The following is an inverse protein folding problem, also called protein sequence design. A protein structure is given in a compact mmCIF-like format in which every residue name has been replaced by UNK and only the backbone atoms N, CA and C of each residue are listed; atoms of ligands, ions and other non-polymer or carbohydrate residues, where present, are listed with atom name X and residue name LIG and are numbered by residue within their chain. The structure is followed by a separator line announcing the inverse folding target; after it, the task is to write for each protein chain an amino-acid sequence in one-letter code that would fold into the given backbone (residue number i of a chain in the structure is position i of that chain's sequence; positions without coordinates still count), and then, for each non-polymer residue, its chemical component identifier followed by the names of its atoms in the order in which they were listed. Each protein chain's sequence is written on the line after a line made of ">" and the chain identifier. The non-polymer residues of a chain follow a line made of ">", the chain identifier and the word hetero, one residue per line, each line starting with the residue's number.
data_IF_768294130908
#
_entry.id   IF_768294130908
#
_cell.length_a   1.000
_cell.length_b   1.000
_cell.length_c   1.000
_cell.angle_alpha   90.00
_cell.angle_beta   90.00
_cell.angle_gamma   90.00
#
_symmetry.space_group_name_H-M   'P 1'
#
loop_
_entity.id
_entity.type
_entity.pdbx_description
1 polymer ?
#
# COMPACT_ATOMS: atom_id res chain seq x y z
N UNK A 1 3.34 0.79 20.07
CA UNK A 1 3.69 -0.72 20.00
C UNK A 1 4.92 -0.13 21.41
N UNK A 2 4.29 -0.45 22.50
CA UNK A 2 4.76 -0.86 23.67
C UNK A 2 5.51 -2.34 23.44
N UNK A 3 6.75 -2.80 22.97
CA UNK A 3 7.72 -3.41 23.16
C UNK A 3 8.38 -3.39 24.51
N UNK A 4 8.50 -4.43 25.70
CA UNK A 4 8.89 -4.47 26.91
C UNK A 4 9.86 -5.58 26.85
N UNK A 5 10.55 -6.31 26.82
CA UNK A 5 11.77 -6.68 27.15
C UNK A 5 11.16 -8.21 26.70
N UNK A 6 12.51 -9.02 26.46
CA UNK A 6 12.18 -10.85 26.01
C UNK A 6 11.90 -11.57 27.60
N UNK A 7 10.39 -11.44 28.20
CA UNK A 7 10.57 -12.07 29.12
C UNK A 7 10.26 -13.86 28.49
N UNK A 8 10.35 -14.37 29.97
CA UNK A 8 10.42 -15.83 29.77
C UNK A 8 8.77 -16.29 30.36
N UNK A 9 8.25 -16.57 29.33
CA UNK A 9 6.57 -16.52 29.60
C UNK A 9 6.24 -18.03 29.51
N UNK A 10 7.07 -19.08 29.46
CA UNK A 10 6.38 -20.48 30.01
C UNK A 10 7.76 -21.39 30.41
N UNK A 11 7.89 -21.69 31.07
CA UNK A 11 9.43 -22.34 32.24
C UNK A 11 9.16 -23.90 31.47
N UNK A 12 8.37 -24.17 30.60
CA UNK A 12 8.18 -25.53 30.10
C UNK A 12 9.23 -25.79 28.90
N UNK A 13 9.50 -24.23 28.28
CA UNK A 13 9.89 -23.96 27.36
C UNK A 13 9.45 -24.71 25.59
N UNK A 14 7.88 -24.72 26.02
CA UNK A 14 7.04 -26.13 24.68
C UNK A 14 7.04 -24.37 23.69
N UNK A 15 6.43 -24.55 22.38
CA UNK A 15 5.57 -23.86 21.46
C UNK A 15 4.21 -23.49 21.74
N UNK A 16 3.86 -22.44 21.69
CA UNK A 16 2.51 -22.33 22.15
C UNK A 16 1.76 -20.47 21.07
N UNK A 17 0.64 -21.38 20.33
CA UNK A 17 0.01 -20.21 20.33
C UNK A 17 -1.55 -20.19 21.35
N UNK A 18 -1.60 -18.65 21.90
CA UNK A 18 -2.28 -18.23 22.92
C UNK A 18 -3.61 -17.44 22.43
N UNK A 19 -4.86 -17.75 22.39
CA UNK A 19 -5.88 -16.94 22.18
C UNK A 19 -6.67 -16.23 23.34
N UNK A 20 -7.29 -14.91 22.66
CA UNK A 20 -7.94 -14.70 23.70
C UNK A 20 -8.86 -14.31 22.86
N UNK A 21 -10.26 -13.89 23.35
CA UNK A 21 -11.63 -12.68 22.53
C UNK A 21 -12.13 -11.93 23.94
N UNK A 22 -12.08 -10.85 23.03
CA UNK A 22 -13.00 -9.75 24.27
C UNK A 22 -13.95 -9.01 23.02
N UNK A 23 -15.29 -8.70 23.92
CA UNK A 23 -16.39 -8.24 23.38
C UNK A 23 -16.97 -7.00 23.95
N UNK A 24 -17.00 -5.43 23.18
CA UNK A 24 -17.74 -4.47 23.98
C UNK A 24 -18.65 -3.47 22.55
N UNK A 25 -19.46 -3.33 23.45
CA UNK A 25 -20.63 -2.20 22.57
C UNK A 25 -20.28 -2.73 20.94
N UNK A 26 -20.98 -4.00 20.32
CA UNK A 26 -20.86 -4.66 19.16
C UNK A 26 -19.28 -4.82 18.46
N UNK A 27 -18.75 -4.49 19.16
CA UNK A 27 -17.00 -5.25 17.98
C UNK A 27 -16.44 -5.96 18.63
N UNK A 28 -15.80 -6.74 18.47
CA UNK A 28 -14.71 -7.43 18.84
C UNK A 28 -13.65 -8.04 18.75
N UNK A 29 -12.51 -8.06 19.45
CA UNK A 29 -11.24 -8.78 19.25
C UNK A 29 -10.33 -9.89 19.68
N UNK A 30 -10.03 -10.28 18.93
CA UNK A 30 -9.30 -11.75 19.25
C UNK A 30 -7.64 -11.48 18.73
N UNK A 31 -7.20 -11.71 20.17
CA UNK A 31 -5.70 -11.95 20.75
C UNK A 31 -4.52 -13.42 20.05
N UNK A 32 -4.20 -13.11 19.61
CA UNK A 32 -2.83 -14.15 19.71
C UNK A 32 -1.49 -13.87 20.21
N UNK A 33 -1.20 -14.42 21.50
CA UNK A 33 0.31 -14.60 21.36
C UNK A 33 1.31 -15.58 20.61
N UNK A 34 2.20 -15.58 19.90
CA UNK A 34 3.38 -16.29 19.65
C UNK A 34 4.57 -17.12 21.11
N UNK A 35 4.48 -17.78 21.76
CA UNK A 35 5.31 -18.37 22.41
C UNK A 35 6.21 -19.39 21.31
N UNK A 36 7.57 -19.15 21.72
CA UNK A 36 8.22 -20.31 20.59
C UNK A 36 9.73 -20.45 21.96
N UNK A 37 9.76 -21.31 22.51
CA UNK A 37 10.72 -21.80 23.22
C UNK A 37 11.03 -21.31 24.75
N UNK A 38 9.48 -21.01 25.01
CA UNK A 38 9.01 -20.52 26.05
C UNK A 38 9.05 -18.99 26.16
N UNK A 39 9.25 -18.34 25.00
CA UNK A 39 9.66 -16.87 25.12
C UNK A 39 8.55 -16.20 24.55
N UNK A 40 8.07 -15.31 24.63
CA UNK A 40 7.01 -14.21 23.38
C UNK A 40 7.84 -13.78 22.17
N UNK A 41 7.54 -14.22 21.48
CA UNK A 41 8.24 -13.73 20.19
C UNK A 41 7.31 -12.69 19.51
N UNK A 42 5.92 -12.50 19.45
CA UNK A 42 5.50 -11.56 19.27
C UNK A 42 3.64 -11.65 19.08
N UNK A 43 2.75 -10.91 19.24
CA UNK A 43 1.22 -10.93 19.26
C UNK A 43 1.01 -10.42 17.77
N UNK A 44 -0.25 -10.66 17.65
CA UNK A 44 -1.37 -10.60 16.69
C UNK A 44 -2.39 -10.07 17.19
N UNK A 45 -3.85 -9.37 16.63
CA UNK A 45 -4.65 -8.85 16.90
C UNK A 45 -5.79 -8.45 15.55
N UNK A 46 -6.80 -9.20 15.69
CA UNK A 46 -8.29 -9.72 14.82
C UNK A 46 -9.21 -8.33 15.27
N UNK A 47 -9.02 -7.68 14.42
CA UNK A 47 -10.33 -6.59 14.54
C UNK A 47 -11.16 -7.02 14.49
N UNK A 48 -13.13 -6.99 15.01
CA UNK A 48 -14.27 -7.02 14.20
C UNK A 48 -14.91 -6.26 14.73
N UNK A 49 -15.25 -5.31 13.69
CA UNK A 49 -16.02 -3.97 13.63
C UNK A 49 -17.15 -4.32 13.99
N UNK A 50 -18.36 -5.42 12.83
CA UNK A 50 -19.55 -5.43 13.42
C UNK A 50 -19.36 -7.42 13.80
N UNK A 51 -19.63 -7.56 15.31
CA UNK A 51 -19.87 -9.00 16.14
C UNK A 51 -20.73 -9.30 16.68
N UNK A 52 -21.50 -8.14 16.56
CA UNK A 52 -23.25 -8.78 17.33
C UNK A 52 -24.34 -9.84 17.12
N UNK A 53 -24.08 -9.80 15.41
CA UNK A 53 -24.75 -11.61 15.24
C UNK A 53 -23.54 -12.80 15.32
N UNK A 54 -22.88 -12.36 15.11
CA UNK A 54 -21.78 -13.60 15.27
C UNK A 54 -21.45 -14.24 16.68
N UNK A 55 -21.20 -15.14 16.46
CA UNK A 55 -21.03 -16.40 17.99
C UNK A 55 -19.76 -15.96 18.03
N UNK A 56 -18.84 -15.97 19.38
CA UNK A 56 -17.39 -16.20 19.87
C UNK A 56 -16.59 -17.01 18.78
N UNK A 57 -17.28 -18.59 19.15
CA UNK A 57 -16.66 -19.60 18.34
C UNK A 57 -16.50 -19.25 16.62
N UNK A 58 -17.54 -18.50 16.87
CA UNK A 58 -16.86 -17.77 14.64
C UNK A 58 -16.18 -16.98 14.89
N UNK A 59 -16.15 -16.22 15.75
CA UNK A 59 -15.18 -15.08 15.28
C UNK A 59 -13.80 -15.24 15.68
N UNK A 60 -13.46 -16.29 16.85
CA UNK A 60 -12.07 -17.20 17.07
C UNK A 60 -12.16 -17.72 16.01
N UNK A 61 -12.84 -18.85 15.14
CA UNK A 61 -12.34 -19.17 14.05
C UNK A 61 -11.87 -18.47 12.44
N UNK A 62 -12.34 -17.55 12.24
CA UNK A 62 -11.89 -17.11 11.36
C UNK A 62 -10.50 -16.48 11.58
N UNK A 63 -10.64 -16.07 13.15
CA UNK A 63 -8.83 -15.19 13.41
C UNK A 63 -7.76 -16.61 13.16
N UNK A 64 -8.19 -17.57 13.33
CA UNK A 64 -7.77 -18.90 13.39
C UNK A 64 -7.53 -19.02 12.46
N UNK A 65 -8.46 -19.38 10.76
CA UNK A 65 -8.65 -19.53 9.74
C UNK A 65 -7.51 -18.44 9.06
N UNK A 66 -7.23 -17.19 9.23
CA UNK A 66 -6.97 -15.53 8.76
C UNK A 66 -5.70 -16.26 9.22
N UNK A 67 -5.16 -16.32 10.22
CA UNK A 67 -3.73 -16.33 10.84
C UNK A 67 -2.87 -17.67 9.72
N UNK A 68 -3.86 -18.88 10.63
CA UNK A 68 -2.89 -20.22 9.73
C UNK A 68 -3.02 -20.65 8.38
N UNK A 69 -4.07 -19.51 7.62
CA UNK A 69 -3.93 -19.71 6.23
C UNK A 69 -2.28 -19.29 5.59
N UNK A 70 -1.89 -18.23 6.02
CA UNK A 70 -0.16 -18.01 5.60
C UNK A 70 0.36 -19.48 5.74
N UNK A 71 1.30 -19.49 4.42
CA UNK A 71 2.11 -20.22 4.73
C UNK A 71 3.61 -20.05 5.67
N UNK A 72 3.59 -18.64 6.21
CA UNK A 72 4.72 -18.26 7.16
C UNK A 72 4.42 -18.20 8.26
N UNK A 73 3.32 -18.61 8.98
CA UNK A 73 3.32 -19.06 10.27
C UNK A 73 3.09 -20.44 10.71
N UNK A 74 4.05 -21.01 11.59
CA UNK A 74 4.06 -21.88 11.55
C UNK A 74 3.47 -22.48 12.79
N UNK A 75 2.79 -23.64 12.37
CA UNK A 75 1.43 -23.51 13.47
C UNK A 75 2.31 -25.01 14.50
N UNK A 76 2.34 -24.52 16.11
CA UNK A 76 2.21 -25.31 17.21
C UNK A 76 2.23 -26.38 17.46
N UNK A 77 2.53 -27.46 18.12
CA UNK A 77 2.06 -28.62 18.76
C UNK A 77 0.59 -28.43 20.05
N UNK A 78 0.60 -27.04 20.66
CA UNK A 78 -0.17 -26.92 21.45
C UNK A 78 -0.91 -25.11 21.17
N UNK A 79 -1.92 -25.12 21.01
CA UNK A 79 -3.14 -23.99 20.74
C UNK A 79 -4.18 -23.87 21.96
N UNK A 80 -3.86 -22.92 22.71
CA UNK A 80 -4.26 -22.71 23.94
C UNK A 80 -6.06 -21.55 23.31
N UNK A 81 -6.82 -21.98 24.02
CA UNK A 81 -8.10 -21.40 23.69
C UNK A 81 -9.09 -20.95 24.89
N UNK A 82 -9.41 -19.98 25.06
CA UNK A 82 -10.15 -19.36 25.69
C UNK A 82 -11.69 -20.22 25.99
N UNK A 83 -11.92 -20.89 25.54
CA UNK A 83 -12.96 -21.69 25.77
C UNK A 83 -13.06 -22.49 25.23
N UNK A 84 -13.92 -23.60 25.29
CA UNK A 84 -14.42 -25.04 24.47
C UNK A 84 -15.03 -24.65 23.16
N UNK A 85 -14.02 -24.86 21.84
CA UNK A 85 -14.78 -24.55 20.30
C UNK A 85 -15.14 -25.82 19.96
N UNK A 86 -16.74 -25.15 19.80
CA UNK A 86 -17.50 -27.06 19.20
C UNK A 86 -17.30 -27.68 17.56
N UNK A 87 -16.15 -27.19 17.55
CA UNK A 87 -16.28 -28.01 16.36
C UNK A 87 -14.02 -28.41 16.37
N UNK A 88 -14.03 -28.55 18.03
CA UNK A 88 -12.25 -29.09 18.34
C UNK A 88 -11.89 -29.57 17.67
N UNK A 89 -12.49 -30.77 17.43
CA UNK A 89 -11.64 -31.89 16.65
C UNK A 89 -11.40 -32.11 15.31
N UNK A 90 -12.41 -31.51 14.25
CA UNK A 90 -11.77 -30.77 13.16
C UNK A 90 -11.09 -29.79 12.85
N UNK A 91 -10.99 -28.72 13.69
CA UNK A 91 -9.95 -28.01 13.98
C UNK A 91 -8.73 -28.14 13.81
N UNK A 92 -8.54 -29.43 15.30
CA UNK A 92 -7.44 -29.96 15.30
C UNK A 92 -6.76 -30.86 14.62
N UNK A 93 -7.78 -31.46 13.45
CA UNK A 93 -7.42 -32.33 12.65
C UNK A 93 -7.05 -31.77 11.70
N UNK A 94 -7.25 -30.78 11.09
CA UNK A 94 -7.44 -29.93 9.95
C UNK A 94 -5.90 -28.98 10.21
N UNK A 95 -5.70 -28.41 11.16
CA UNK A 95 -4.26 -27.98 11.92
C UNK A 95 -2.97 -29.18 11.48
N UNK A 96 -3.32 -30.70 12.22
CA UNK A 96 -2.65 -31.00 12.22
C UNK A 96 -2.22 -31.56 10.45
N UNK A 97 -2.88 -32.06 9.54
CA UNK A 97 -2.28 -31.98 8.33
C UNK A 97 -1.74 -30.98 7.89
N UNK A 98 -1.83 -29.64 8.00
CA UNK A 98 -1.32 -29.11 7.72
C UNK A 98 -0.24 -28.69 8.21
N UNK A 99 0.40 -28.64 9.33
CA UNK A 99 1.48 -28.55 10.16
C UNK A 99 2.37 -29.71 9.99
N UNK A 100 2.27 -30.88 9.53
CA UNK A 100 2.35 -32.38 9.56
C UNK A 100 2.87 -32.86 10.75
N UNK A 101 2.20 -32.46 11.78
CA UNK A 101 2.63 -32.80 12.99
C UNK A 101 1.13 -33.01 13.90
N UNK A 102 0.98 -33.99 14.77
CA UNK A 102 -0.26 -33.53 16.09
C UNK A 102 -0.12 -32.07 16.91
N UNK A 103 -1.33 -31.45 16.33
CA UNK A 103 -1.85 -30.16 17.04
C UNK A 103 -2.65 -30.25 17.97
N UNK A 104 -2.77 -29.83 19.21
CA UNK A 104 -3.71 -30.09 20.44
C UNK A 104 -4.09 -29.27 20.70
N UNK A 105 -5.37 -28.84 20.34
CA UNK A 105 -6.16 -27.71 21.19
C UNK A 105 -6.64 -27.95 23.01
N UNK A 106 -6.31 -27.18 23.43
CA UNK A 106 -6.74 -27.03 24.90
C UNK A 106 -7.33 -25.64 25.85
N UNK A 107 -7.94 -26.07 26.74
CA UNK A 107 -8.53 -24.86 27.61
C UNK A 107 -8.01 -25.00 29.10
N UNK A 108 -7.20 -24.24 29.37
CA UNK A 108 -6.50 -24.58 30.14
C UNK A 108 -7.59 -23.64 30.92
N UNK A 109 -7.78 -24.47 32.75
CA UNK A 109 -8.53 -24.01 33.68
C UNK A 109 -7.99 -23.76 34.62
N UNK A 110 -6.32 -23.87 34.98
CA UNK A 110 -5.96 -23.31 35.87
C UNK A 110 -4.38 -23.20 35.67
N UNK A 111 -3.61 -22.94 36.07
CA UNK A 111 -2.06 -22.93 36.16
C UNK A 111 -1.51 -22.10 35.22
N UNK A 112 -0.28 -22.34 35.28
CA UNK A 112 0.56 -20.92 33.98
C UNK A 112 0.10 -21.22 32.93
N UNK A 113 -0.46 -22.09 31.75
CA UNK A 113 -1.46 -22.16 30.97
C UNK A 113 -2.88 -21.15 30.99
N UNK A 114 -3.05 -21.22 31.83
CA UNK A 114 -4.39 -20.55 32.34
C UNK A 114 -4.15 -18.62 32.40
N UNK A 115 -2.63 -18.63 32.53
CA UNK A 115 -2.07 -17.40 33.25
C UNK A 115 -2.13 -16.24 31.86
N UNK A 116 -1.53 -17.23 30.76
CA UNK A 116 -1.25 -17.31 29.50
C UNK A 116 -2.48 -16.50 28.65
N UNK A 117 -3.56 -17.43 28.76
CA UNK A 117 -4.68 -16.84 28.31
C UNK A 117 -5.70 -16.12 28.85
N UNK A 118 -5.19 -15.66 30.75
CA UNK A 118 -6.07 -14.73 30.90
C UNK A 118 -5.05 -12.68 30.55
N UNK A 119 -3.71 -12.91 30.31
CA UNK A 119 -2.69 -12.03 29.49
C UNK A 119 -3.30 -11.88 28.02
N UNK A 120 -3.55 -12.65 27.57
CA UNK A 120 -4.17 -12.88 26.19
C UNK A 120 -5.45 -12.03 26.24
N UNK A 121 -6.20 -12.82 27.41
CA UNK A 121 -7.42 -11.30 27.32
C UNK A 121 -7.12 -10.31 26.97
N UNK A 122 -6.12 -10.20 28.51
CA UNK A 122 -6.28 -8.56 28.78
C UNK A 122 -5.44 -7.74 27.55
N UNK A 123 -4.26 -8.02 27.03
CA UNK A 123 -4.25 -7.38 25.84
C UNK A 123 -5.44 -7.34 24.42
N UNK A 124 -6.50 -8.56 24.62
CA UNK A 124 -7.38 -8.09 23.41
C UNK A 124 -8.35 -6.95 23.98
N UNK A 125 -8.56 -7.01 24.98
CA UNK A 125 -9.32 -5.72 25.93
C UNK A 125 -8.41 -4.37 25.39
N UNK A 126 -7.29 -4.50 25.76
CA UNK A 126 -6.23 -2.82 25.95
C UNK A 126 -6.75 -2.39 24.24
N UNK A 127 -6.04 -3.69 23.08
CA UNK A 127 -6.08 -3.33 21.88
C UNK A 127 -7.38 -3.24 21.61
N UNK A 128 -8.60 -3.93 22.17
CA UNK A 128 -10.03 -3.41 21.42
C UNK A 128 -9.80 -1.93 22.04
N UNK A 129 -9.78 -1.61 22.56
CA UNK A 129 -9.99 -0.38 23.44
C UNK A 129 -8.81 1.02 22.14
N UNK A 130 -7.95 0.66 22.42
CA UNK A 130 -7.10 1.42 20.88
C UNK A 130 -7.81 1.62 20.12
N UNK A 131 -8.06 0.25 18.94
CA UNK A 131 -9.24 0.34 17.94
C UNK A 131 -10.47 1.18 17.75
N UNK A 132 -10.88 0.71 18.97
CA UNK A 132 -12.36 1.85 19.22
C UNK A 132 -11.72 3.23 19.09
N UNK A 133 -10.92 3.56 20.08
CA UNK A 133 -10.75 5.37 20.27
C UNK A 133 -10.33 5.55 18.93
N UNK A 134 -9.20 5.14 18.03
CA UNK A 134 -9.16 5.25 17.12
C UNK A 134 -10.29 5.40 16.29
N UNK A 135 -10.84 4.88 16.03
CA UNK A 135 -12.08 4.44 15.17
C UNK A 135 -12.54 5.98 15.03
N UNK A 136 -13.35 6.01 16.67
CA UNK A 136 -14.31 7.46 16.84
C UNK A 136 -13.43 8.75 16.33
N UNK A 137 -11.70 8.99 16.42
CA UNK A 137 -11.15 9.78 16.06
C UNK A 137 -11.01 9.94 14.88
N UNK A 138 -10.58 8.78 13.58
CA UNK A 138 -10.80 8.95 12.56
C UNK A 138 -12.20 9.22 11.79
N UNK A 139 -13.24 9.19 12.54
CA UNK A 139 -14.63 9.75 12.05
C UNK A 139 -14.79 10.96 12.29
N UNK A 140 -14.27 11.51 13.32
CA UNK A 140 -14.21 12.92 14.23
C UNK A 140 -13.54 13.99 13.29
N UNK A 141 -12.58 13.06 12.46
CA UNK A 141 -11.55 13.47 11.47
C UNK A 141 -12.13 14.42 10.50
N UNK A 142 -12.57 12.78 9.67
CA UNK A 142 -13.40 12.75 8.43
C UNK A 142 -14.71 13.90 8.75
N UNK A 143 -15.49 14.06 10.14
CA UNK A 143 -16.48 14.77 10.10
C UNK A 143 -15.75 16.53 9.92
N UNK A 144 -14.58 16.69 10.48
CA UNK A 144 -14.08 18.12 10.73
C UNK A 144 -13.39 18.36 8.77
N UNK A 145 -13.47 17.44 8.42
CA UNK A 145 -13.33 17.70 6.38
C UNK A 145 -14.30 17.54 6.23
N UNK A 146 -15.12 16.70 6.20
CA UNK A 146 -16.65 17.09 5.98
C UNK A 146 -16.62 18.95 6.02
N UNK A 147 -16.85 19.41 7.24
CA UNK A 147 -17.81 20.70 7.45
C UNK A 147 -16.91 21.70 6.94
N UNK A 148 -15.41 21.41 7.58
CA UNK A 148 -14.34 22.58 6.96
C UNK A 148 -14.71 22.83 4.96
N UNK A 149 -14.54 21.89 4.59
CA UNK A 149 -14.60 21.79 3.15
C UNK A 149 -15.46 22.19 2.09
N UNK A 150 -17.05 22.28 3.06
CA UNK A 150 -18.54 21.86 3.00
C UNK A 150 -18.94 20.65 1.88
N UNK A 151 -18.52 19.77 1.72
CA UNK A 151 -18.72 18.56 1.30
C UNK A 151 -19.92 17.83 1.50
N UNK A 152 -20.62 17.51 0.69
CA UNK A 152 -22.02 16.99 0.82
C UNK A 152 -22.05 15.64 1.92
N UNK A 153 -21.18 14.78 1.81
CA UNK A 153 -21.15 13.33 2.57
C UNK A 153 -19.72 13.77 3.10
N UNK A 154 -20.04 12.40 4.38
CA UNK A 154 -18.38 12.16 5.12
C UNK A 154 -17.78 11.72 4.11
N UNK A 155 -16.37 12.34 3.90
CA UNK A 155 -15.44 11.63 3.33
C UNK A 155 -14.73 10.52 3.10
N UNK A 156 -15.71 9.48 3.42
CA UNK A 156 -15.30 7.63 3.99
C UNK A 156 -14.55 7.30 2.83
N UNK A 157 -15.27 7.09 1.51
CA UNK A 157 -14.02 6.91 0.37
C UNK A 157 -13.51 7.82 -0.43
N UNK A 158 -12.38 7.93 -0.66
CA UNK A 158 -11.61 9.18 -0.93
C UNK A 158 -10.58 8.52 -2.83
N UNK A 159 -10.52 9.14 -3.62
CA UNK A 159 -9.60 8.59 -4.51
C UNK A 159 -9.26 9.88 -4.70
N UNK A 160 -7.71 10.12 -4.96
CA UNK A 160 -7.02 10.82 -5.03
C UNK A 160 -5.98 10.21 -6.66
N UNK A 161 -6.16 11.49 -7.16
CA UNK A 161 -5.17 11.22 -8.97
C UNK A 161 -4.26 11.81 -8.91
N UNK A 162 -2.14 11.09 -9.35
CA UNK A 162 -1.69 12.13 -9.64
C UNK A 162 -1.55 12.01 -11.32
N UNK A 163 -1.29 12.57 -11.57
CA UNK A 163 -0.98 12.61 -13.61
C UNK A 163 0.70 13.43 -13.16
N UNK A 164 1.63 12.15 -13.88
CA UNK A 164 3.13 12.63 -13.74
C UNK A 164 3.86 12.76 -15.10
N UNK A 165 4.23 13.64 -15.54
CA UNK A 165 5.01 13.64 -16.98
C UNK A 165 6.50 12.49 -16.79
N UNK A 166 6.64 11.61 -17.32
CA UNK A 166 7.95 11.09 -17.46
C UNK A 166 8.89 11.51 -18.80
N UNK A 167 10.13 12.82 -18.38
CA UNK A 167 10.46 12.88 -19.55
C UNK A 167 10.20 13.01 -21.00
N UNK A 168 8.84 13.61 -21.24
CA UNK A 168 8.46 13.66 -22.30
C UNK A 168 8.22 12.62 -23.63
N UNK A 169 7.86 11.20 -22.92
CA UNK A 169 7.69 10.20 -23.98
C UNK A 169 6.08 9.55 -23.33
N UNK A 170 6.67 9.24 -21.79
CA UNK A 170 5.26 8.51 -20.90
C UNK A 170 5.06 9.27 -20.20
N UNK A 171 3.61 9.64 -20.31
CA UNK A 171 2.93 9.97 -19.62
C UNK A 171 2.54 8.76 -18.24
N UNK A 172 2.24 8.75 -17.12
CA UNK A 172 1.65 7.56 -16.07
C UNK A 172 0.41 8.33 -15.44
N UNK A 173 -0.56 7.82 -15.00
CA UNK A 173 -1.09 8.64 -13.94
C UNK A 173 -1.10 7.06 -12.61
N UNK A 174 -1.10 7.64 -11.35
CA UNK A 174 -1.43 7.06 -10.36
C UNK A 174 -2.86 7.28 -9.67
N UNK A 175 -3.67 6.27 -9.31
CA UNK A 175 -4.99 6.50 -8.26
C UNK A 175 -4.67 5.97 -6.97
N UNK A 176 -4.55 6.21 -6.29
CA UNK A 176 -4.35 5.95 -4.54
C UNK A 176 -6.29 5.81 -3.92
N UNK A 177 -6.43 5.10 -2.69
CA UNK A 177 -8.05 4.58 -2.39
C UNK A 177 -7.79 4.84 -0.87
N UNK A 178 -8.38 5.51 -0.27
CA UNK A 178 -8.33 6.19 1.05
C UNK A 178 -10.47 5.94 1.54
N UNK A 179 -9.98 4.68 3.11
CA UNK A 179 -11.56 4.67 3.33
C UNK A 179 -11.44 4.46 4.83
N UNK A 180 -11.85 5.25 5.30
CA UNK A 180 -12.34 5.48 6.63
C UNK A 180 -10.68 6.24 7.38
N UNK A 181 -10.47 6.55 6.67
CA UNK A 181 -9.10 7.38 7.06
C UNK A 181 -8.11 6.67 6.74
N UNK A 182 -7.94 5.68 6.31
CA UNK A 182 -6.55 4.66 5.97
C UNK A 182 -6.59 4.43 4.90
N UNK A 183 -5.26 4.09 3.98
CA UNK A 183 -5.39 3.44 2.84
C UNK A 183 -5.68 2.26 2.55
N UNK A 184 -6.33 2.44 1.46
CA UNK A 184 -7.06 0.95 0.92
C UNK A 184 -6.38 0.65 -0.33
N UNK A 185 -4.84 0.18 -0.27
CA UNK A 185 -4.04 -0.79 -1.10
C UNK A 185 -4.56 -1.15 -2.07
N UNK A 186 -5.20 -2.34 -1.85
CA UNK A 186 -6.20 -3.30 -2.71
C UNK A 186 -7.14 -2.37 -3.88
N UNK A 187 -7.57 -1.33 -3.49
CA UNK A 187 -8.35 -0.70 -4.36
C UNK A 187 -7.02 0.69 -5.05
N UNK A 188 -5.92 0.86 -5.11
CA UNK A 188 -4.89 1.39 -5.70
C UNK A 188 -4.72 1.04 -7.14
N UNK A 189 -4.32 1.75 -8.69
CA UNK A 189 -4.97 1.57 -9.73
C UNK A 189 -3.37 2.36 -10.24
N UNK A 190 -2.85 1.96 -10.93
CA UNK A 190 -1.93 2.64 -12.20
C UNK A 190 -2.28 2.47 -13.67
N UNK A 191 -2.12 3.41 -14.01
CA UNK A 191 -2.33 3.84 -15.21
C UNK A 191 -1.40 4.11 -16.60
N UNK A 192 -0.72 3.23 -16.91
CA UNK A 192 0.01 3.61 -18.31
C UNK A 192 -0.59 4.29 -19.45
N UNK A 193 -0.58 5.38 -19.73
CA UNK A 193 -1.10 5.82 -20.54
C UNK A 193 -0.42 5.72 -22.17
N UNK A 194 -1.07 5.42 -23.02
CA UNK A 194 -0.85 5.45 -24.66
C UNK A 194 -1.25 6.58 -25.60
N UNK A 195 0.22 6.70 -25.96
CA UNK A 195 0.67 7.55 -27.25
C UNK A 195 0.17 9.13 -26.79
N UNK A 196 0.84 9.90 -26.20
CA UNK A 196 0.38 11.10 -26.43
C UNK A 196 2.02 11.92 -26.64
N UNK A 197 2.06 12.50 -27.86
CA UNK A 197 3.26 13.03 -28.30
C UNK A 197 3.56 14.24 -27.81
N UNK A 198 2.46 14.93 -26.73
CA UNK A 198 3.04 16.57 -26.60
C UNK A 198 2.77 16.21 -24.60
N UNK A 199 2.90 17.28 -23.90
CA UNK A 199 2.18 17.13 -22.39
C UNK A 199 1.11 17.79 -22.76
N UNK A 200 -0.15 16.50 -22.47
CA UNK A 200 -1.70 16.65 -22.49
C UNK A 200 -2.09 16.60 -21.14
N UNK A 201 -2.05 17.27 -20.15
CA UNK A 201 -2.86 16.81 -19.21
C UNK A 201 -4.26 16.53 -19.09
N UNK A 202 -5.15 17.22 -20.04
CA UNK A 202 -6.38 17.09 -20.67
C UNK A 202 -6.47 15.75 -21.06
N UNK A 203 -6.02 14.90 -22.03
CA UNK A 203 -6.38 13.84 -22.58
C UNK A 203 -5.39 13.04 -21.59
N UNK A 204 -4.81 12.78 -20.98
CA UNK A 204 -4.37 12.23 -19.70
C UNK A 204 -5.56 12.01 -18.84
N UNK A 205 -6.18 13.09 -18.20
CA UNK A 205 -6.85 13.19 -17.00
C UNK A 205 -8.15 12.34 -17.64
N UNK A 206 -8.84 12.68 -18.85
CA UNK A 206 -9.98 12.04 -19.98
C UNK A 206 -9.75 10.35 -19.72
N UNK A 207 -8.32 9.90 -20.32
CA UNK A 207 -8.10 8.33 -20.19
C UNK A 207 -7.81 7.74 -19.17
N UNK A 208 -7.85 8.30 -17.99
CA UNK A 208 -7.47 7.88 -16.70
C UNK A 208 -9.03 8.24 -15.83
N UNK A 209 -9.73 9.19 -15.87
CA UNK A 209 -11.01 9.35 -15.16
C UNK A 209 -12.14 8.48 -16.42
N UNK A 210 -11.84 8.32 -17.02
CA UNK A 210 -12.96 7.35 -18.31
C UNK A 210 -12.47 5.92 -17.94
N UNK A 211 -11.40 5.60 -17.46
CA UNK A 211 -11.25 4.09 -17.47
C UNK A 211 -11.38 3.63 -16.10
N UNK A 212 -11.55 4.90 -14.61
CA UNK A 212 -11.89 4.43 -13.59
C UNK A 212 -13.66 4.48 -13.83
N UNK A 213 -13.69 5.19 -14.16
CA UNK A 213 -15.36 5.62 -14.10
C UNK A 213 -16.43 4.87 -14.79
N UNK A 214 -15.87 4.52 -15.94
CA UNK A 214 -16.79 3.66 -16.97
C UNK A 214 -16.72 2.37 -15.85
N UNK A 215 -16.21 1.61 -15.29
CA UNK A 215 -16.21 0.77 -14.28
C UNK A 215 -17.52 0.67 -12.73
N UNK A 216 -17.43 2.16 -12.64
CA UNK A 216 -18.44 2.55 -11.89
C UNK A 216 -19.85 2.35 -12.42
N UNK A 217 -19.96 3.11 -13.75
CA UNK A 217 -21.13 3.04 -14.96
C UNK A 217 -21.97 1.87 -14.89
N UNK A 218 -21.09 1.09 -14.93
CA UNK A 218 -21.31 -0.62 -15.05
C UNK A 218 -21.82 -1.33 -13.60
N UNK A 219 -21.59 -0.54 -12.58
CA UNK A 219 -22.24 -0.87 -11.12
C UNK A 219 -21.04 -1.90 -10.86
N UNK A 220 -20.00 -1.70 -11.56
CA UNK A 220 -18.92 -2.76 -10.80
C UNK A 220 -18.20 -2.45 -9.40
N UNK A 221 -18.00 -0.84 -9.70
CA UNK A 221 -17.03 -0.21 -8.37
C UNK A 221 -18.21 1.16 -7.83
N UNK A 222 -18.58 1.01 -6.90
CA UNK A 222 -18.68 2.51 -6.15
C UNK A 222 -18.08 3.72 -6.93
N UNK A 223 -19.17 5.16 -7.02
CA UNK A 223 -18.10 6.57 -6.80
C UNK A 223 -17.40 6.49 -5.50
N UNK A 224 -16.44 7.38 -5.25
CA UNK A 224 -15.86 8.31 -4.29
C UNK A 224 -16.99 8.79 -3.46
N UNK A 225 -16.86 9.03 -2.46
CA UNK A 225 -17.15 10.49 -1.71
C UNK A 225 -16.61 11.86 -2.14
N UNK A 226 -15.25 11.51 -2.65
CA UNK A 226 -14.30 12.23 -2.86
C UNK A 226 -13.81 11.93 -4.07
N UNK A 227 -13.39 13.34 -4.88
CA UNK A 227 -12.53 13.24 -5.78
C UNK A 227 -11.33 13.99 -5.61
N UNK A 228 -10.25 13.61 -5.59
CA UNK A 228 -8.73 14.49 -5.59
C UNK A 228 -8.09 14.27 -6.48
N UNK A 229 -7.81 15.65 -7.12
CA UNK A 229 -7.15 15.99 -8.23
C UNK A 229 -5.84 16.57 -7.81
N UNK A 230 -4.96 16.00 -7.94
CA UNK A 230 -3.83 16.51 -8.05
C UNK A 230 -2.97 17.44 -8.57
N UNK A 231 -3.27 18.27 -8.66
CA UNK A 231 -2.70 19.99 -8.10
C UNK A 231 -4.16 21.16 -8.88
N UNK A 232 -3.77 22.17 -9.81
CA UNK A 232 -4.62 23.04 -9.61
C UNK A 232 -5.95 23.37 -10.25
N UNK A 233 -6.67 24.75 -10.42
CA UNK A 233 -7.66 24.84 -11.27
C UNK A 233 -8.11 24.07 -12.50
N UNK A 234 -6.94 24.17 -13.09
CA UNK A 234 -6.51 23.72 -14.62
C UNK A 234 -7.12 22.59 -14.85
N UNK A 235 -6.14 21.53 -14.15
CA UNK A 235 -6.58 20.27 -13.85
C UNK A 235 -7.72 19.58 -13.21
N UNK A 236 -8.27 20.85 -12.33
CA UNK A 236 -9.79 20.42 -11.71
C UNK A 236 -10.89 20.67 -12.89
N UNK A 237 -10.70 21.66 -13.24
CA UNK A 237 -11.70 21.85 -14.69
C UNK A 237 -11.67 20.76 -15.72
N UNK A 238 -10.32 20.23 -15.97
CA UNK A 238 -9.98 19.27 -16.66
C UNK A 238 -10.91 17.82 -16.00
N UNK A 239 -10.61 17.46 -15.26
CA UNK A 239 -11.43 16.23 -14.63
C UNK A 239 -13.27 16.82 -14.76
N UNK A 240 -13.10 17.76 -14.23
CA UNK A 240 -15.47 18.21 -14.70
C UNK A 240 -15.66 17.95 -15.64
N UNK A 241 -15.07 18.64 -17.29
CA UNK A 241 -15.49 18.02 -18.24
C UNK A 241 -15.46 16.87 -18.50
N UNK A 242 -14.78 15.75 -18.15
CA UNK A 242 -14.45 14.75 -18.38
C UNK A 242 -15.78 14.03 -17.91
N UNK A 243 -15.96 14.35 -16.27
CA UNK A 243 -17.07 13.57 -15.76
C UNK A 243 -18.43 14.04 -16.22
N UNK A 244 -18.43 15.05 -16.86
CA UNK A 244 -19.56 15.85 -17.79
C UNK A 244 -19.57 14.95 -18.94
N UNK A 245 -18.66 14.50 -19.84
CA UNK A 245 -18.81 13.44 -20.58
C UNK A 245 -18.87 12.25 -19.89
N UNK A 246 -18.39 11.92 -19.23
CA UNK A 246 -19.37 10.33 -18.55
C UNK A 246 -20.54 10.29 -18.42
N UNK A 247 -21.32 11.20 -18.14
CA UNK A 247 -22.61 11.50 -17.46
C UNK A 247 -22.39 11.24 -16.13
N UNK A 248 -21.63 11.72 -14.92
CA UNK A 248 -21.56 11.75 -14.05
C UNK A 248 -22.31 13.22 -13.68
N UNK A 249 -23.03 13.21 -12.38
CA UNK A 249 -23.35 14.83 -12.09
C UNK A 249 -22.44 15.08 -11.25
N UNK A 250 -21.40 15.72 -11.79
CA UNK A 250 -20.32 16.38 -10.44
C UNK A 250 -21.06 17.22 -9.54
N UNK A 251 -22.51 18.02 -9.59
CA UNK A 251 -22.86 18.46 -9.01
C UNK A 251 -23.65 17.99 -7.87
N UNK A 252 -23.68 16.42 -7.80
CA UNK A 252 -23.40 15.47 -6.50
C UNK A 252 -22.42 15.18 -6.03
N UNK A 253 -21.43 14.95 -7.20
CA UNK A 253 -20.21 14.28 -6.69
C UNK A 253 -19.11 15.76 -6.35
N UNK A 254 -18.78 15.15 -4.77
CA UNK A 254 -17.56 16.11 -4.50
C UNK A 254 -16.51 15.72 -4.42
N UNK A 255 -15.43 16.93 -5.40
CA UNK A 255 -14.31 17.22 -6.37
C UNK A 255 -13.70 18.29 -5.93
N UNK A 256 -12.41 18.21 -5.63
CA UNK A 256 -11.81 18.93 -5.55
C UNK A 256 -10.58 18.69 -6.24
N UNK A 257 -9.61 20.46 -6.42
CA UNK A 257 -8.27 20.31 -7.07
C UNK A 257 -7.09 20.60 -5.72
N UNK A 258 -6.33 19.60 -5.62
CA UNK A 258 -5.07 20.03 -4.04
C UNK A 258 -4.21 20.20 -4.67
N UNK A 259 -3.28 21.88 -4.45
CA UNK A 259 -2.19 22.19 -4.88
C UNK A 259 -1.15 22.94 -3.99
N UNK A 260 -0.16 23.30 -4.49
CA UNK A 260 0.93 24.03 -3.70
C UNK A 260 1.60 25.14 -4.15
N UNK A 261 1.03 26.00 -3.41
CA UNK A 261 1.37 27.62 -3.18
C UNK A 261 2.57 28.02 -2.84
N UNK A 262 3.14 28.58 -3.28
CA UNK A 262 4.36 29.62 -3.18
C UNK A 262 3.97 30.62 -2.23
N UNK A 263 4.23 31.12 -1.18
CA UNK A 263 3.99 32.45 -0.57
C UNK A 263 4.92 33.45 -1.17
N UNK A 264 3.95 34.49 -1.76
CA UNK A 264 5.08 35.77 -2.26
C UNK A 264 6.07 36.45 -1.76
N UNK A 265 6.99 36.84 -1.82
CA UNK A 265 8.03 37.54 -1.04
C UNK A 265 7.37 38.48 -0.96
N UNK A 266 6.79 39.40 0.16
CA UNK A 266 6.54 40.68 0.18
C UNK A 266 7.59 41.72 -0.26
N UNK A 267 8.10 42.45 -1.29
CA UNK A 267 9.27 43.01 -1.20
C UNK A 267 9.51 43.96 -0.51
N UNK A 268 10.87 43.41 0.31
CA UNK A 268 10.94 44.71 1.41
C UNK A 268 11.31 43.98 2.57
N UNK A 269 11.12 42.46 3.04
CA UNK A 269 11.27 42.07 3.98
C UNK A 269 12.23 40.68 3.54
N UNK A 270 13.31 41.06 4.18
CA UNK A 270 14.40 39.81 4.20
C UNK A 270 14.38 39.03 5.49
N UNK A 271 13.80 37.76 4.91
CA UNK A 271 14.64 36.61 6.28
C UNK A 271 12.92 36.14 6.87
N UNK A 272 12.08 35.89 5.81
CA UNK A 272 10.85 34.38 5.92
C UNK A 272 11.33 33.41 5.17
N UNK A 273 11.25 32.44 5.98
CA UNK A 273 11.37 31.22 5.00
C UNK A 273 9.91 31.05 3.96
N UNK A 274 10.76 30.65 2.75
CA UNK A 274 9.80 30.51 1.89
C UNK A 274 8.88 29.40 2.40
N UNK A 275 7.50 29.74 3.00
CA UNK A 275 7.22 29.09 3.04
C UNK A 275 5.84 28.58 2.15
N UNK A 276 6.08 27.13 1.68
CA UNK A 276 5.21 26.37 0.59
C UNK A 276 3.89 26.02 1.60
N UNK A 277 2.62 26.02 0.93
CA UNK A 277 1.44 25.80 2.15
C UNK A 277 0.39 25.47 0.80
N UNK A 278 -0.69 24.87 1.10
CA UNK A 278 -1.18 23.81 0.87
C UNK A 278 -2.44 24.67 0.68
N UNK A 279 -3.61 24.30 -0.56
CA UNK A 279 -4.83 25.05 -0.76
C UNK A 279 -5.36 24.03 -1.74
N UNK A 280 -6.96 23.94 -1.39
CA UNK A 280 -7.86 23.39 -1.87
C UNK A 280 -8.23 24.39 -3.12
N UNK A 281 -8.64 23.93 -4.34
CA UNK A 281 -9.69 24.56 -5.06
C UNK A 281 -11.17 23.59 -5.36
N UNK A 282 -12.08 24.11 -5.24
CA UNK A 282 -13.60 23.77 -5.45
C UNK A 282 -13.92 24.02 -7.02
N UNK A 283 -14.85 23.20 -7.65
CA UNK A 283 -15.50 23.74 -8.16
C UNK A 283 -16.76 24.92 -8.73
N UNK A 284 -16.44 25.85 -9.07
CA UNK A 284 -17.14 27.07 -9.22
C UNK A 284 -17.04 28.56 -8.77
N UNK A 285 -15.62 28.11 -7.59
CA UNK A 285 -15.00 28.88 -6.62
C UNK A 285 -14.09 29.50 -7.13
N UNK A 286 -13.78 31.08 -7.35
CA UNK A 286 -12.58 31.81 -7.57
C UNK A 286 -11.72 31.87 -6.62
N UNK A 287 -12.00 31.64 -5.46
CA UNK A 287 -11.06 31.83 -4.28
C UNK A 287 -9.92 30.42 -3.70
N UNK A 288 -9.25 30.30 -3.82
CA UNK A 288 -8.43 29.24 -2.93
C UNK A 288 -8.84 29.07 -1.59
N UNK A 289 -9.15 27.91 -0.91
CA UNK A 289 -9.51 27.68 0.07
C UNK A 289 -8.20 27.31 1.36
N UNK A 290 -7.16 27.78 2.00
CA UNK A 290 -5.91 27.82 2.69
C UNK A 290 -6.24 27.31 3.27
N UNK A 291 -5.30 26.01 4.10
CA UNK A 291 -5.18 25.18 4.80
C UNK A 291 -4.82 25.35 5.91
N UNK A 292 -5.47 25.77 7.08
CA UNK A 292 -4.34 26.06 8.23
C UNK A 292 -3.48 25.07 8.92
N UNK A 293 -2.43 25.87 9.44
CA UNK A 293 -1.65 25.19 9.98
C UNK A 293 -1.59 23.76 10.97
N UNK A 294 -1.21 22.60 10.90
CA UNK A 294 -1.15 21.53 11.88
C UNK A 294 -2.65 21.17 11.93
N UNK A 295 -3.79 21.33 10.99
CA UNK A 295 -5.08 20.78 11.24
C UNK A 295 -5.41 19.91 10.84
N UNK A 296 -6.00 18.90 11.29
CA UNK A 296 -6.33 17.53 11.12
C UNK A 296 -7.00 17.29 9.21
N UNK A 297 -7.54 18.79 9.13
CA UNK A 297 -7.94 18.59 7.37
C UNK A 297 -6.47 18.77 6.74
N UNK A 298 -5.66 19.72 6.81
CA UNK A 298 -4.11 19.62 6.62
C UNK A 298 -3.94 17.92 6.16
N UNK A 299 -3.36 17.56 7.21
CA UNK A 299 -3.26 16.48 7.44
C UNK A 299 -3.31 15.12 7.02
N UNK A 300 -4.69 15.16 6.74
CA UNK A 300 -5.55 14.54 6.36
C UNK A 300 -5.43 14.18 4.61
N UNK A 301 -5.80 15.75 3.81
CA UNK A 301 -5.17 15.70 2.39
C UNK A 301 -3.68 15.47 2.03
N UNK A 302 -2.91 16.01 3.03
CA UNK A 302 -1.09 15.91 2.53
C UNK A 302 -1.10 14.40 2.64
N UNK A 303 -1.45 13.31 3.39
CA UNK A 303 -0.98 12.12 3.61
C UNK A 303 -1.98 11.33 2.63
N UNK A 304 -2.99 11.56 2.28
CA UNK A 304 -3.64 11.28 0.62
C UNK A 304 -2.38 11.59 -0.62
N UNK A 305 -2.70 12.89 -0.80
CA UNK A 305 -1.57 13.73 -2.13
C UNK A 305 0.14 12.62 -1.76
N UNK A 306 0.77 12.96 -0.55
CA UNK A 306 2.10 12.07 -0.95
C UNK A 306 2.14 10.75 -0.88
N UNK A 307 0.99 10.05 -0.36
CA UNK A 307 1.14 8.56 -0.94
C UNK A 307 0.43 8.61 -2.68
N UNK A 308 -0.06 8.87 -3.32
CA UNK A 308 -0.22 9.48 -4.43
C UNK A 308 1.05 9.52 -5.36
N UNK A 309 1.77 10.88 -4.82
CA UNK A 309 3.08 10.94 -5.75
C UNK A 309 3.96 9.77 -5.38
N UNK A 310 3.97 9.07 -3.97
CA UNK A 310 4.89 8.30 -3.79
C UNK A 310 4.79 7.04 -4.65
N UNK A 311 3.29 6.74 -4.42
CA UNK A 311 2.68 5.56 -5.57
C UNK A 311 2.75 5.41 -7.14
N UNK A 312 2.91 7.20 -7.21
CA UNK A 312 3.08 7.08 -8.84
C UNK A 312 4.89 7.11 -9.19
N UNK A 313 5.68 7.95 -8.20
CA UNK A 313 7.16 7.63 -8.64
C UNK A 313 7.42 6.29 -8.33
N UNK A 314 7.14 5.70 -7.47
CA UNK A 314 7.74 4.02 -7.45
C UNK A 314 7.31 3.43 -9.02
N UNK A 315 6.18 3.52 -9.41
CA UNK A 315 5.73 3.29 -10.74
C UNK A 315 6.38 4.02 -11.95
N UNK A 316 6.88 4.74 -11.86
CA UNK A 316 7.99 5.50 -12.78
C UNK A 316 9.00 5.05 -12.82
N UNK A 317 9.95 4.76 -11.90
CA UNK A 317 11.21 3.71 -10.95
C UNK A 317 11.52 2.58 -11.30
N UNK A 318 9.88 1.70 -11.72
CA UNK A 318 9.75 0.71 -11.97
C UNK A 318 10.04 0.55 -13.58
N UNK A 319 9.08 1.53 -14.00
CA UNK A 319 9.10 1.63 -15.75
C UNK A 319 10.19 2.06 -16.20
N UNK A 320 10.91 3.49 -15.50
CA UNK A 320 12.36 3.95 -16.19
C UNK A 320 13.38 2.13 -15.87
N UNK A 321 13.56 1.46 -14.59
CA UNK A 321 14.16 0.44 -14.54
C UNK A 321 14.06 -0.16 -16.05
N UNK A 322 12.55 -0.80 -16.20
CA UNK A 322 12.39 -1.64 -17.57
C UNK A 322 13.07 -0.72 -18.56
N UNK A 323 12.86 0.24 -18.54
CA UNK A 323 13.32 1.05 -20.01
C UNK A 323 14.68 1.35 -20.01
N UNK A 324 15.28 1.75 -19.17
CA UNK A 324 16.85 1.45 -19.07
C UNK A 324 17.50 0.60 -19.77
N UNK A 325 16.47 -0.78 -19.65
CA UNK A 325 16.95 -1.82 -19.49
C UNK A 325 16.42 -2.64 -20.98
N UNK A 326 15.80 -1.89 -21.63
CA UNK A 326 15.78 -1.96 -23.15
C UNK A 326 17.02 -1.08 -23.57
N UNK A 327 16.76 0.21 -23.32
CA UNK A 327 18.08 0.74 -23.97
C UNK A 327 19.64 0.18 -24.19
N UNK A 328 19.96 -0.23 -23.47
CA UNK A 328 21.62 -0.63 -22.92
C UNK A 328 21.86 -2.11 -24.07
N UNK A 329 20.94 -2.80 -24.05
CA UNK A 329 21.05 -3.44 -25.15
C UNK A 329 21.27 -3.09 -26.79
N UNK A 330 20.79 -1.83 -26.68
CA UNK A 330 20.54 -1.10 -28.42
C UNK A 330 22.24 -0.61 -28.13
N UNK A 331 22.90 0.25 -26.99
CA UNK A 331 24.00 0.63 -27.11
C UNK A 331 24.61 -0.32 -27.59
N UNK A 332 24.88 -1.99 -27.27
CA UNK A 332 25.98 -2.56 -28.12
C UNK A 332 25.88 -2.97 -29.28
N UNK A 333 27.28 -2.61 -29.80
CA UNK A 333 27.51 -2.66 -31.15
C UNK A 333 26.81 -4.70 -31.81
N UNK A 334 25.85 -4.74 -32.77
CA UNK A 334 25.56 -5.88 -33.31
C UNK A 334 24.54 -6.65 -32.27
N UNK A 335 24.00 -5.90 -31.73
CA UNK A 335 22.56 -6.34 -30.74
C UNK A 335 21.67 -5.50 -31.42
N UNK A 336 20.89 -6.40 -32.20
CA UNK A 336 20.07 -5.28 -33.15
C UNK A 336 18.40 -6.10 -32.18
N UNK A 337 17.20 -5.31 -32.71
CA UNK A 337 15.92 -5.64 -31.95
C UNK A 337 15.63 -7.31 -32.04
N UNK A 338 15.75 -7.69 -33.02
CA UNK A 338 15.66 -8.99 -33.30
C UNK A 338 16.20 -10.24 -32.47
N UNK A 339 17.54 -9.95 -31.89
CA UNK A 339 18.63 -10.43 -31.12
C UNK A 339 17.97 -10.38 -29.88
N UNK A 340 18.15 -8.84 -29.40
CA UNK A 340 17.53 -8.04 -27.70
C UNK A 340 16.10 -9.15 -28.02
N UNK A 341 15.27 -9.60 -28.45
CA UNK A 341 14.12 -9.92 -28.28
C UNK A 341 14.15 -11.48 -27.87
N UNK A 342 15.26 -11.89 -28.31
CA UNK A 342 15.60 -13.26 -28.28
C UNK A 342 16.69 -13.08 -26.73
N UNK A 343 17.31 -12.34 -26.43
CA UNK A 343 17.82 -12.27 -25.15
C UNK A 343 16.75 -12.40 -24.00
N UNK A 344 15.84 -11.36 -24.29
CA UNK A 344 14.87 -10.91 -23.55
C UNK A 344 13.91 -12.44 -23.31
N UNK A 345 13.79 -13.00 -24.24
CA UNK A 345 12.74 -14.22 -24.28
C UNK A 345 14.00 -15.37 -23.49
N UNK A 346 14.12 -15.24 -23.80
CA UNK A 346 15.42 -16.58 -22.80
C UNK A 346 15.45 -16.46 -21.38
N UNK A 347 16.16 -15.24 -21.08
CA UNK A 347 16.55 -14.98 -19.58
C UNK A 347 15.36 -14.36 -18.92
N UNK A 348 14.14 -14.02 -19.44
CA UNK A 348 13.01 -13.17 -19.04
C UNK A 348 13.25 -11.52 -18.60
N UNK A 349 14.46 -11.22 -18.34
CA UNK A 349 14.87 -10.19 -17.75
C UNK A 349 16.33 -9.69 -18.22
N UNK A 350 16.35 -7.95 -18.53
CA UNK A 350 18.11 -7.82 -18.67
C UNK A 350 18.93 -8.12 -17.40
N UNK A 351 18.28 -8.07 -16.16
CA UNK A 351 18.97 -8.43 -14.98
C UNK A 351 19.88 -9.74 -14.93
N UNK A 352 18.93 -10.44 -15.77
CA UNK A 352 19.47 -11.86 -16.11
C UNK A 352 20.36 -11.87 -16.82
N UNK A 353 20.28 -11.35 -17.91
CA UNK A 353 21.19 -11.05 -18.91
C UNK A 353 22.51 -10.90 -18.86
N UNK A 354 22.70 -9.85 -17.79
CA UNK A 354 23.82 -8.89 -17.26
C UNK A 354 24.18 -10.13 -16.41
N UNK A 355 23.49 -10.94 -15.55
CA UNK A 355 24.06 -11.85 -14.21
C UNK A 355 24.67 -13.20 -15.24
N UNK A 356 24.26 -13.45 -16.66
CA UNK A 356 24.41 -14.48 -17.65
C UNK A 356 26.04 -14.97 -17.43
N UNK A 357 26.52 -15.89 -17.74
CA UNK A 357 27.91 -16.04 -17.97
C UNK A 357 27.47 -16.36 -19.75
N UNK A 358 29.05 -16.05 -19.82
CA UNK A 358 29.29 -15.80 -21.71
C UNK A 358 28.70 -16.78 -22.62
N UNK A 359 28.89 -18.33 -21.49
CA UNK A 359 28.49 -19.66 -22.14
C UNK A 359 26.75 -19.82 -22.33
N UNK A 360 26.17 -18.99 -21.16
CA UNK A 360 24.49 -18.81 -21.33
C UNK A 360 24.18 -18.30 -22.83
N UNK A 361 24.71 -16.65 -22.27
CA UNK A 361 24.42 -15.85 -23.55
C UNK A 361 24.79 -16.34 -25.21
N UNK A 362 25.82 -17.07 -25.32
CA UNK A 362 26.03 -18.12 -26.44
C UNK A 362 24.66 -19.03 -26.68
N UNK A 363 24.07 -19.68 -25.84
CA UNK A 363 22.83 -20.90 -25.92
C UNK A 363 21.81 -19.97 -26.66
N UNK A 364 21.27 -18.43 -26.64
CA UNK A 364 20.64 -17.37 -27.05
C UNK A 364 20.35 -18.05 -28.84
N UNK A 365 19.50 -18.23 -29.35
CA UNK A 365 19.96 -18.25 -31.17
C UNK A 365 20.33 -16.95 -31.73
N UNK A 366 20.77 -17.01 -32.32
CA UNK A 366 21.25 -15.98 -32.95
C UNK A 366 22.33 -15.03 -32.72
N UNK A 367 22.88 -15.33 -31.16
CA UNK A 367 24.34 -15.06 -30.45
C UNK A 367 25.24 -15.63 -30.83
N UNK A 368 26.63 -15.42 -31.41
CA UNK A 368 27.53 -16.01 -31.77
C UNK A 368 28.25 -15.74 -30.85
N UNK A 369 29.26 -16.60 -30.29
CA UNK A 369 30.36 -16.83 -29.09
C UNK A 369 31.13 -15.33 -28.66
N UNK A 370 31.38 -14.79 -29.95
CA UNK A 370 32.30 -13.58 -29.93
C UNK A 370 31.52 -12.28 -29.30
N UNK A 371 29.89 -12.51 -29.91
CA UNK A 371 28.73 -11.51 -29.70
C UNK A 371 28.48 -11.47 -28.18
N UNK A 372 28.81 -12.86 -27.84
CA UNK A 372 28.53 -13.35 -26.16
C UNK A 372 29.33 -12.52 -25.67
N UNK A 373 30.52 -12.60 -25.89
CA UNK A 373 31.59 -12.24 -25.06
C UNK A 373 31.88 -10.50 -25.12
N UNK A 374 31.27 -10.15 -26.42
CA UNK A 374 31.00 -8.59 -26.23
C UNK A 374 30.04 -7.94 -25.27
N UNK A 375 28.91 -8.56 -25.02
CA UNK A 375 27.16 -8.56 -24.31
C UNK A 375 27.89 -8.74 -22.72
N UNK A 376 28.79 -9.79 -22.71
CA UNK A 376 29.59 -9.89 -21.26
C UNK A 376 30.27 -8.47 -20.95
N UNK A 377 31.33 -8.62 -21.73
CA UNK A 377 32.31 -7.53 -21.63
C UNK A 377 31.69 -5.80 -21.09
N UNK A 378 30.56 -5.69 -22.25
CA UNK A 378 29.71 -4.67 -21.73
C UNK A 378 28.85 -3.90 -20.35
N UNK A 379 28.67 -5.13 -19.89
CA UNK A 379 28.26 -4.86 -19.00
C UNK A 379 28.95 -5.08 -17.46
N UNK A 380 30.15 -5.73 -17.66
CA UNK A 380 31.07 -5.66 -16.53
C UNK A 380 31.84 -4.06 -16.63
N UNK A 381 31.73 -3.64 -17.74
CA UNK A 381 32.83 -1.91 -18.26
C UNK A 381 31.53 -1.37 -17.37
N UNK A 382 30.34 -1.55 -17.83
CA UNK A 382 29.27 -0.81 -17.02
C UNK A 382 29.26 -0.38 -15.59
N UNK A 383 29.33 -1.64 -15.15
CA UNK A 383 29.34 -2.31 -13.83
C UNK A 383 30.81 -1.34 -12.86
N UNK A 384 31.63 -1.66 -13.40
CA UNK A 384 33.37 -0.66 -13.07
C UNK A 384 32.61 0.88 -13.25
N UNK A 385 32.08 1.36 -14.24
CA UNK A 385 31.60 2.49 -14.19
C UNK A 385 30.44 3.34 -13.10
N UNK A 386 30.08 2.65 -12.94
CA UNK A 386 28.71 2.53 -12.07
C UNK A 386 29.34 2.92 -10.40
N UNK A 387 30.09 1.30 -10.34
CA UNK A 387 31.06 1.35 -9.02
C UNK A 387 31.40 2.76 -8.92
N UNK A 388 32.74 3.11 -10.20
CA UNK A 388 33.54 4.20 -9.64
C UNK A 388 32.58 5.57 -9.34
N UNK A 389 31.28 5.98 -10.03
CA UNK A 389 30.78 7.09 -9.98
C UNK A 389 29.67 7.05 -8.32
N UNK A 390 29.56 6.03 -7.86
CA UNK A 390 28.94 5.74 -6.96
C UNK A 390 29.82 6.05 -5.47
N UNK A 391 31.03 6.12 -5.79
CA UNK A 391 32.52 6.14 -4.85
C UNK A 391 32.34 7.52 -5.20
N UNK A 392 32.40 8.16 -6.01
CA UNK A 392 32.65 9.03 -5.87
C UNK A 392 31.84 10.72 -5.19
N UNK A 393 30.73 9.86 -5.42
CA UNK A 393 29.59 11.03 -5.18
C UNK A 393 29.22 10.86 -3.45
N UNK A 394 29.99 9.72 -2.89
CA UNK A 394 29.98 9.37 -1.53
C UNK A 394 31.31 10.33 -0.53
N UNK A 395 32.38 10.74 -1.66
CA UNK A 395 33.54 11.43 -1.23
C UNK A 395 33.37 12.96 -1.43
N UNK A 396 31.82 12.92 -1.58
CA UNK A 396 31.42 14.82 -1.97
C UNK A 396 30.06 14.92 -0.93
N UNK A 397 29.75 14.05 -0.27
CA UNK A 397 28.79 14.22 1.22
C UNK A 397 29.53 14.14 2.28
#
# INVERSE_FOLDING_TARGET
>A
RIFTRQTVMSPDGEDRDVFNLYREAGTAGVQVLFIRNGRLLGSDFFFFDTSEQASDANLLGQAINRLYTSEMTGIPRQVLLPFEYPEEEILADALSEQAGHRVQLMVPKRGHKKELVSLAFQNARANLEEQRRRVVKDSEILGQVQNFLHLKKIPDRVECFDISHLSGEMTVASMVCWEGNKPAKENYRKYKLRTIHSPDDFASMEEVLTRRYQRALSGQQPLPDLIIIDGGKGQLNAALAVLEKLGIDWHQQDIIGLAKGRSERRRGITRGNDEDYEYVVKPNQKNEIRLQRHSSVLYFLQNIRDEAHRFAIEFQRKLKRQDNLKSLLDEIPGVGNRRKRALLKHFGSLKRVREASVEELGQVSGISPVLAEEIGRFFKECDSFLKKKYAASQKES
#
